data_IF_595033362847
#
_entry.id   IF_595033362847
#
_cell.length_a   1.000
_cell.length_b   1.000
_cell.length_c   1.000
_cell.angle_alpha   90.00
_cell.angle_beta   90.00
_cell.angle_gamma   90.00
#
_symmetry.space_group_name_H-M   'P 1'
#
loop_
_entity.id
_entity.type
_entity.pdbx_description
1 polymer ?
#
# COMPACT_ATOMS: atom_id res chain seq x y z
N UNK A 1 -1.12 12.23 -1.81
CA UNK A 1 -1.07 10.70 -1.66
C UNK A 1 -1.08 10.00 -2.81
N UNK A 2 -1.07 10.66 -3.70
CA UNK A 2 -0.76 9.85 -5.54
C UNK A 2 0.85 9.44 -5.45
N UNK A 3 1.90 10.21 -5.52
CA UNK A 3 3.26 9.77 -5.37
C UNK A 3 3.51 8.21 -4.31
N UNK A 4 2.95 8.60 -3.27
CA UNK A 4 2.89 7.43 -2.44
C UNK A 4 2.28 6.18 -2.61
N UNK A 5 0.90 6.29 -3.02
CA UNK A 5 0.20 5.22 -3.43
C UNK A 5 0.90 4.41 -4.96
N UNK A 6 1.77 5.62 -5.60
CA UNK A 6 1.77 4.45 -6.79
C UNK A 6 3.33 3.82 -6.47
N UNK A 7 4.00 4.54 -5.53
CA UNK A 7 5.62 3.87 -5.16
C UNK A 7 4.73 2.55 -4.41
N UNK A 8 3.91 2.33 -3.39
CA UNK A 8 3.30 1.12 -2.66
C UNK A 8 3.16 0.42 -3.60
N UNK A 9 2.14 0.65 -4.67
CA UNK A 9 1.64 -0.17 -5.75
C UNK A 9 2.63 -0.88 -6.33
N UNK A 10 3.60 -0.14 -6.82
CA UNK A 10 4.55 -0.57 -7.63
C UNK A 10 5.97 -1.84 -6.78
N UNK A 11 6.23 -1.49 -5.59
CA UNK A 11 6.45 -2.14 -4.67
C UNK A 11 5.64 -3.80 -4.60
N UNK A 12 5.17 -3.32 -4.09
CA UNK A 12 3.87 -4.43 -4.30
C UNK A 12 3.23 -5.39 -5.01
N UNK A 13 3.38 -5.02 -6.25
CA UNK A 13 2.98 -5.25 -7.74
C UNK A 13 4.61 -6.25 -7.78
N UNK A 14 5.34 -5.53 -7.75
CA UNK A 14 6.70 -6.22 -8.10
C UNK A 14 7.10 -7.65 -7.59
N UNK A 15 6.70 -7.33 -5.62
CA UNK A 15 6.99 -8.43 -5.05
C UNK A 15 6.20 -9.61 -5.70
N UNK A 16 4.70 -9.61 -5.58
CA UNK A 16 3.58 -10.32 -6.05
C UNK A 16 4.07 -10.78 -7.33
N UNK A 17 4.30 -10.35 -8.09
CA UNK A 17 4.79 -10.96 -9.40
C UNK A 17 6.24 -11.47 -9.11
N UNK A 18 7.32 -11.52 -8.33
CA UNK A 18 7.90 -12.17 -8.06
C UNK A 18 7.92 -13.54 -7.17
N UNK A 19 7.13 -13.37 -6.34
CA UNK A 19 6.45 -14.95 -5.46
C UNK A 19 5.69 -15.62 -6.46
N UNK A 20 5.01 -15.42 -7.61
CA UNK A 20 4.51 -16.24 -8.13
C UNK A 20 5.67 -16.57 -9.34
N UNK A 21 6.50 -16.46 -9.69
CA UNK A 21 7.68 -16.67 -10.30
C UNK A 21 8.40 -17.33 -9.81
N UNK A 22 8.72 -17.24 -8.41
CA UNK A 22 9.28 -18.26 -7.69
C UNK A 22 8.51 -19.45 -7.70
N UNK A 23 7.25 -19.24 -7.38
CA UNK A 23 6.15 -20.31 -7.10
C UNK A 23 5.93 -21.03 -8.29
N UNK A 24 5.87 -20.78 -9.66
CA UNK A 24 6.03 -21.37 -10.82
C UNK A 24 7.33 -22.28 -11.07
N UNK A 25 8.57 -21.63 -10.70
CA UNK A 25 9.59 -21.77 -10.58
C UNK A 25 10.08 -23.28 -9.78
N UNK A 26 8.85 -23.26 -8.60
CA UNK A 26 9.42 -24.17 -7.11
C UNK A 26 8.13 -25.74 -7.53
N UNK A 27 7.36 -25.34 -8.54
CA UNK A 27 6.50 -26.30 -8.79
C UNK A 27 6.86 -26.94 -10.12
N UNK A 28 7.91 -26.94 -10.85
CA UNK A 28 8.54 -27.10 -12.22
C UNK A 28 9.56 -28.08 -11.54
N UNK A 29 10.10 -28.90 -12.07
CA UNK A 29 11.60 -29.82 -11.48
C UNK A 29 12.55 -29.40 -10.80
N UNK A 30 12.63 -28.41 -9.90
CA UNK A 30 13.78 -27.57 -9.85
C UNK A 30 14.96 -28.29 -8.88
N UNK A 31 14.89 -29.66 -8.39
CA UNK A 31 15.60 -30.32 -8.03
C UNK A 31 16.65 -31.26 -8.88
N UNK A 32 16.05 -31.33 -10.53
CA UNK A 32 16.80 -31.79 -11.22
C UNK A 32 17.52 -30.68 -11.54
N UNK A 33 17.21 -29.48 -11.77
CA UNK A 33 17.98 -28.27 -12.54
C UNK A 33 19.25 -28.36 -12.14
N UNK A 34 20.22 -27.33 -12.82
CA UNK A 34 21.24 -27.25 -12.56
C UNK A 34 21.80 -26.43 -11.28
N UNK A 35 22.55 -27.01 -9.67
CA UNK A 35 23.05 -26.21 -9.01
C UNK A 35 23.11 -24.73 -8.93
N UNK A 36 23.63 -24.06 -9.84
CA UNK A 36 23.27 -22.44 -10.39
C UNK A 36 21.78 -22.16 -9.62
N UNK A 37 20.83 -22.73 -10.55
CA UNK A 37 19.47 -22.17 -10.52
C UNK A 37 18.97 -22.68 -9.17
N UNK A 38 19.24 -23.50 -8.38
CA UNK A 38 18.73 -24.01 -7.38
C UNK A 38 19.23 -22.81 -6.32
N UNK A 39 20.44 -22.42 -6.31
CA UNK A 39 21.35 -21.18 -5.14
C UNK A 39 20.67 -19.63 -5.74
N UNK A 40 20.51 -19.62 -6.90
CA UNK A 40 19.74 -18.10 -7.50
C UNK A 40 18.22 -18.21 -6.68
N UNK A 41 17.32 -19.40 -6.84
CA UNK A 41 16.31 -19.57 -6.21
C UNK A 41 16.17 -19.18 -4.72
N UNK A 42 17.29 -19.60 -4.42
CA UNK A 42 17.28 -19.25 -2.70
C UNK A 42 17.79 -18.48 -2.46
N UNK A 43 18.63 -17.59 -2.79
CA UNK A 43 18.84 -16.12 -2.71
C UNK A 43 17.85 -15.05 -2.88
N UNK A 44 17.03 -15.53 -4.23
CA UNK A 44 15.98 -14.84 -4.38
C UNK A 44 14.66 -15.03 -3.63
N UNK A 45 14.43 -16.11 -2.96
CA UNK A 45 13.64 -16.46 -2.20
C UNK A 45 13.60 -15.51 -0.83
N UNK A 46 14.97 -15.44 -0.29
CA UNK A 46 15.54 -15.04 1.05
C UNK A 46 16.00 -13.30 0.44
N UNK A 47 15.73 -12.62 -0.75
CA UNK A 47 15.54 -11.51 -1.05
C UNK A 47 14.28 -10.85 -1.06
N UNK A 48 13.29 -11.92 -1.21
CA UNK A 48 11.61 -11.70 -1.10
C UNK A 48 11.59 -11.68 -0.03
N UNK A 49 11.82 -12.62 1.18
CA UNK A 49 11.06 -12.39 2.15
C UNK A 49 11.46 -11.16 3.02
N UNK A 50 12.88 -10.72 2.55
CA UNK A 50 12.85 -9.16 2.71
C UNK A 50 11.83 -8.44 2.07
N UNK A 51 10.73 -8.39 2.14
CA UNK A 51 10.05 -7.54 1.89
C UNK A 51 10.44 -6.09 1.80
N UNK A 52 10.11 -5.32 0.30
CA UNK A 52 10.21 -3.88 0.23
C UNK A 52 10.07 -3.26 1.96
N UNK A 53 10.52 -3.43 2.32
CA UNK A 53 10.15 -2.65 4.07
C UNK A 53 11.53 -1.73 3.48
N UNK A 54 11.06 -0.74 2.64
CA UNK A 54 11.56 0.62 2.28
C UNK A 54 11.45 1.14 3.48
N UNK A 55 12.47 1.60 4.33
CA UNK A 55 12.33 2.21 5.78
C UNK A 55 12.76 3.41 5.16
N UNK A 56 12.02 4.17 4.82
CA UNK A 56 12.68 5.51 4.69
C UNK A 56 12.05 6.25 5.86
N UNK A 57 13.33 5.95 6.35
CA UNK A 57 13.92 7.10 7.55
C UNK A 57 13.21 6.65 8.73
N UNK A 58 13.31 5.55 9.52
CA UNK A 58 12.90 4.74 10.84
C UNK A 58 11.03 4.92 11.06
N UNK A 59 10.48 6.20 10.36
CA UNK A 59 9.07 6.31 10.91
C UNK A 59 8.00 6.11 10.49
N UNK A 60 8.34 5.64 9.00
CA UNK A 60 6.93 4.53 8.05
C UNK A 60 7.62 3.30 7.48
N UNK A 61 7.36 1.95 8.04
CA UNK A 61 6.59 0.97 7.31
C UNK A 61 5.71 1.12 5.71
N UNK A 62 6.47 1.44 4.96
CA UNK A 62 5.74 1.66 3.89
C UNK A 62 4.76 0.47 3.27
N UNK A 63 4.49 0.14 4.12
CA UNK A 63 3.13 -0.61 4.34
C UNK A 63 0.95 -0.42 3.66
N UNK A 64 0.83 -1.15 2.72
CA UNK A 64 -0.38 -0.95 2.05
C UNK A 64 -0.90 -0.58 3.55
N UNK A 65 -1.41 -1.15 4.40
CA UNK A 65 -1.92 -1.14 5.42
C UNK A 65 -2.20 0.30 6.25
N UNK A 66 -0.54 1.23 6.59
CA UNK A 66 -0.54 1.84 7.14
C UNK A 66 -0.75 3.09 5.96
N UNK A 67 -0.55 2.75 4.86
CA UNK A 67 -1.35 4.14 3.64
C UNK A 67 -3.02 4.22 3.65
N UNK A 68 -3.41 3.31 3.64
CA UNK A 68 -4.96 2.86 3.94
C UNK A 68 -5.45 3.82 4.95
N UNK A 69 -4.79 3.45 6.60
CA UNK A 69 -4.84 4.41 7.34
C UNK A 69 -4.59 5.74 7.56
N UNK A 70 -3.84 6.01 7.05
CA UNK A 70 -3.29 8.11 6.64
C UNK A 70 -4.56 8.40 5.79
N UNK A 71 -4.89 7.42 4.90
CA UNK A 71 -5.91 8.38 3.49
C UNK A 71 -7.48 8.18 4.73
N UNK A 72 -7.55 7.05 5.29
CA UNK A 72 -8.88 6.91 5.96
C UNK A 72 -8.86 7.98 7.17
N UNK A 73 -8.08 8.61 7.95
CA UNK A 73 -8.02 9.58 9.22
C UNK A 73 -7.83 10.48 7.99
N UNK A 74 -7.15 11.11 6.76
CA UNK A 74 -7.62 12.60 5.95
C UNK A 74 -8.81 12.35 5.65
N UNK A 75 -9.14 11.38 5.04
CA UNK A 75 -10.88 11.35 4.81
C UNK A 75 -12.11 11.67 5.84
N UNK A 76 -11.77 11.25 6.68
CA UNK A 76 -12.61 11.57 8.22
C UNK A 76 -12.23 12.78 8.68
N UNK A 77 -10.75 13.68 8.37
CA UNK A 77 -10.93 14.94 8.32
C UNK A 77 -11.84 15.80 7.70
N UNK A 78 -11.34 15.18 6.60
CA UNK A 78 -12.52 16.05 5.21
C UNK A 78 -13.95 16.49 5.41
N UNK A 79 -14.39 14.63 5.68
CA UNK A 79 -15.14 14.74 5.94
C UNK A 79 -16.46 15.48 7.56
N UNK A 80 -15.50 15.82 7.96
CA UNK A 80 -15.87 16.59 9.43
C UNK A 80 -16.34 18.02 9.01
N UNK A 81 -15.36 18.73 8.01
CA UNK A 81 -14.95 19.68 7.50
C UNK A 81 -16.30 19.99 6.44
N UNK A 82 -16.67 18.84 5.80
CA UNK A 82 -17.80 19.38 5.03
C UNK A 82 -18.84 19.49 5.57
N UNK A 83 -19.06 18.27 6.78
CA UNK A 83 -20.44 18.33 7.63
C UNK A 83 -20.53 20.12 8.50
N UNK A 84 -19.31 20.72 9.05
CA UNK A 84 -19.78 21.78 9.33
C UNK A 84 -20.01 22.84 8.63
N UNK A 85 -19.40 23.00 6.84
CA UNK A 85 -19.91 23.48 5.91
C UNK A 85 -21.09 23.42 5.20
N UNK A 86 -21.59 21.98 5.23
CA UNK A 86 -22.78 21.92 4.66
C UNK A 86 -23.97 22.59 6.26
N UNK A 87 -23.70 22.28 7.55
CA UNK A 87 -24.47 22.39 8.27
C UNK A 87 -24.44 23.90 8.86
N UNK A 88 -23.45 25.12 8.18
CA UNK A 88 -22.75 25.94 8.15
C UNK A 88 -23.84 26.76 7.17
N UNK A 89 -24.49 25.95 5.77
CA UNK A 89 -25.31 26.73 5.06
C UNK A 89 -26.81 26.36 5.34
N UNK A 90 -27.26 25.23 6.09
CA UNK A 90 -28.65 24.95 6.65
C UNK A 90 -28.67 26.12 7.82
N UNK A 91 -27.76 26.48 8.57
CA UNK A 91 -28.02 27.65 9.87
C UNK A 91 -28.40 29.24 9.03
N UNK A 92 -27.68 29.39 7.58
CA UNK A 92 -27.83 30.28 7.15
C UNK A 92 -28.78 30.99 6.67
N UNK A 93 -29.65 29.21 6.22
CA UNK A 93 -30.56 29.60 5.21
C UNK A 93 -31.93 29.43 6.55
N UNK A 94 -31.64 28.84 7.43
CA UNK A 94 -32.95 29.14 8.17
C UNK A 94 -32.91 29.89 9.24
N UNK A 95 -32.23 30.64 9.06
CA UNK A 95 -31.59 32.11 9.87
C UNK A 95 -32.45 33.37 9.22
N UNK A 96 -32.00 33.36 7.68
CA UNK A 96 -32.50 33.90 6.82
C UNK A 96 -34.33 33.52 6.63
N UNK A 97 -34.79 32.66 6.89
CA UNK A 97 -35.94 32.28 6.89
C UNK A 97 -36.76 32.70 8.04
N UNK A 98 -35.99 33.03 9.64
CA UNK A 98 -36.97 33.54 11.05
C UNK A 98 -36.30 34.83 10.87
N UNK A 99 -36.61 36.01 9.57
CA UNK A 99 -36.68 37.28 9.90
C UNK A 99 -38.22 37.37 9.06
#
# INVERSE_FOLDING_TARGET
MTQVFIFCWCGQLLTYQSHELLRSSYIGNWYESKPKSRKLLLIFSERCKRPTVVKAAKFFSLSLSTLIIILKSSYSYFAVLRSVYIKKIDCDSTCLCNF
#
